data_IF_526900499197
#
_entry.id   IF_526900499197
#
_cell.length_a   1.000
_cell.length_b   1.000
_cell.length_c   1.000
_cell.angle_alpha   90.00
_cell.angle_beta   90.00
_cell.angle_gamma   90.00
#
_symmetry.space_group_name_H-M   'P 1'
#
loop_
_entity.id
_entity.type
_entity.pdbx_description
1 polymer ?
#
# COMPACT_ATOMS: atom_id res chain seq x y z
N UNK A 1 -21.61 -17.08 5.21
CA UNK A 1 -22.46 -17.83 5.21
C UNK A 1 -21.81 -18.84 6.02
N UNK A 2 -20.64 -19.21 6.46
CA UNK A 2 -19.39 -19.73 7.07
C UNK A 2 -19.65 -19.09 8.45
N UNK A 3 -19.45 -17.99 8.59
CA UNK A 3 -19.58 -17.24 9.79
C UNK A 3 -21.10 -17.38 10.77
N UNK A 4 -22.08 -17.57 10.07
CA UNK A 4 -23.57 -17.76 10.68
C UNK A 4 -23.60 -19.60 11.18
N UNK A 5 -23.12 -20.42 10.50
CA UNK A 5 -22.75 -21.91 10.48
C UNK A 5 -21.80 -21.80 11.78
N UNK A 6 -20.53 -21.31 12.01
CA UNK A 6 -20.00 -21.32 13.03
C UNK A 6 -20.95 -20.46 14.71
N UNK A 7 -21.53 -20.16 14.20
CA UNK A 7 -22.25 -18.92 15.35
C UNK A 7 -23.18 -20.24 15.82
N UNK A 8 -24.44 -21.08 14.61
CA UNK A 8 -25.20 -21.85 14.86
C UNK A 8 -24.58 -23.25 15.42
N UNK A 9 -23.08 -23.52 16.13
CA UNK A 9 -23.09 -24.90 16.14
C UNK A 9 -22.25 -26.06 15.48
N UNK A 10 -21.95 -25.76 14.40
CA UNK A 10 -20.94 -26.05 13.52
C UNK A 10 -19.23 -26.04 13.30
N UNK A 11 -18.96 -26.60 13.97
CA UNK A 11 -17.40 -26.86 14.58
C UNK A 11 -16.52 -27.23 13.62
N UNK A 12 -15.53 -25.98 13.67
CA UNK A 12 -14.59 -26.20 12.68
C UNK A 12 -13.56 -27.45 12.35
N UNK A 13 -13.46 -27.84 14.10
CA UNK A 13 -12.42 -28.94 14.45
C UNK A 13 -12.78 -30.24 13.94
N UNK A 14 -14.55 -30.31 13.43
CA UNK A 14 -14.95 -31.86 12.78
C UNK A 14 -13.86 -31.71 12.08
N UNK A 15 -13.29 -33.50 11.69
CA UNK A 15 -12.44 -34.18 10.52
C UNK A 15 -13.28 -35.47 10.28
N UNK A 16 -13.03 -35.36 8.55
CA UNK A 16 -13.55 -36.30 7.54
C UNK A 16 -12.59 -37.65 8.32
N UNK A 17 -12.79 -38.33 7.17
CA UNK A 17 -12.54 -40.12 7.34
C UNK A 17 -10.86 -39.54 6.78
N UNK A 18 -10.25 -38.69 6.31
CA UNK A 18 -8.99 -38.13 5.74
C UNK A 18 -8.50 -37.19 6.62
N UNK A 19 -8.98 -36.91 7.85
CA UNK A 19 -8.75 -36.25 8.67
C UNK A 19 -8.66 -34.62 8.35
N UNK A 20 -8.96 -34.48 7.28
CA UNK A 20 -9.18 -32.99 6.93
C UNK A 20 -10.54 -32.12 7.71
N UNK A 21 -10.30 -30.99 7.68
CA UNK A 21 -11.14 -29.84 8.32
C UNK A 21 -12.34 -29.10 7.40
N UNK A 22 -13.30 -28.41 7.91
CA UNK A 22 -13.60 -27.50 6.76
C UNK A 22 -12.78 -26.67 6.37
N UNK A 23 -11.96 -25.82 6.89
CA UNK A 23 -10.67 -25.33 6.96
C UNK A 23 -10.02 -25.62 5.37
N UNK A 24 -9.44 -26.94 5.84
CA UNK A 24 -8.78 -27.39 4.68
C UNK A 24 -9.24 -27.61 3.19
N UNK A 25 -10.63 -27.86 2.98
CA UNK A 25 -11.69 -27.57 1.86
C UNK A 25 -11.95 -26.50 1.35
N UNK A 26 -11.72 -25.28 2.23
CA UNK A 26 -11.67 -23.83 1.86
C UNK A 26 -10.35 -23.38 0.82
N UNK A 27 -11.18 -23.24 -0.31
CA UNK A 27 -10.20 -23.13 -1.59
C UNK A 27 -9.95 -21.61 -1.68
N UNK A 28 -10.84 -21.14 -0.88
CA UNK A 28 -10.81 -19.48 -1.13
C UNK A 28 -10.30 -18.15 0.04
N UNK A 29 -9.34 -17.59 -0.07
CA UNK A 29 -8.62 -16.90 1.03
C UNK A 29 -9.69 -16.18 1.70
N UNK A 30 -10.59 -15.94 1.34
CA UNK A 30 -11.71 -14.81 2.73
C UNK A 30 -12.29 -15.83 3.16
N UNK A 31 -12.74 -17.48 2.67
CA UNK A 31 -13.82 -18.15 3.52
C UNK A 31 -12.43 -18.30 4.79
N UNK A 32 -11.26 -19.02 4.13
CA UNK A 32 -10.34 -19.75 5.33
C UNK A 32 -9.98 -18.32 6.38
N UNK A 33 -10.05 -17.36 5.72
CA UNK A 33 -10.11 -15.39 6.66
C UNK A 33 -11.21 -15.28 7.86
N UNK A 34 -12.39 -15.89 7.10
CA UNK A 34 -13.62 -15.86 7.85
C UNK A 34 -13.14 -17.06 9.18
N UNK A 35 -12.77 -18.06 9.05
CA UNK A 35 -12.69 -19.26 10.13
C UNK A 35 -11.40 -18.51 11.46
N UNK A 36 -10.48 -17.67 10.50
CA UNK A 36 -9.37 -17.38 11.59
C UNK A 36 -10.25 -16.11 12.09
N UNK A 37 -10.94 -15.33 11.61
CA UNK A 37 -11.29 -14.29 12.13
C UNK A 37 -12.29 -15.14 13.77
N UNK A 38 -13.24 -15.30 12.78
CA UNK A 38 -14.57 -16.52 13.93
C UNK A 38 -13.17 -16.95 15.17
N UNK A 39 -12.58 -17.77 15.04
CA UNK A 39 -11.04 -17.66 16.22
C UNK A 39 -10.92 -16.79 16.90
N UNK A 40 -10.98 -15.53 16.49
CA UNK A 40 -9.90 -14.34 17.18
C UNK A 40 -11.17 -13.85 17.78
N UNK A 41 -12.61 -13.84 17.39
CA UNK A 41 -13.46 -13.43 17.96
C UNK A 41 -14.20 -14.06 19.48
N UNK A 42 -14.17 -15.11 19.07
CA UNK A 42 -14.25 -16.64 20.10
C UNK A 42 -13.35 -18.26 20.56
N UNK A 43 -12.64 -17.53 20.95
CA UNK A 43 -10.89 -18.36 21.34
C UNK A 43 -11.34 -19.48 22.08
N UNK A 44 -12.44 -19.57 22.53
CA UNK A 44 -12.82 -20.26 23.97
C UNK A 44 -14.10 -21.34 22.87
N UNK A 45 -14.48 -21.44 22.01
CA UNK A 45 -15.63 -21.83 21.52
C UNK A 45 -16.00 -23.40 21.16
N UNK A 46 -14.56 -23.35 20.28
CA UNK A 46 -14.43 -24.65 19.79
C UNK A 46 -12.92 -24.88 20.07
N UNK A 47 -12.44 -26.57 19.98
CA UNK A 47 -11.43 -26.57 19.95
C UNK A 47 -10.46 -26.55 18.63
N UNK A 48 -9.79 -25.13 18.37
CA UNK A 48 -9.34 -24.29 17.38
C UNK A 48 -7.68 -25.48 17.31
N UNK A 49 -7.39 -26.03 18.09
CA UNK A 49 -5.91 -26.89 17.96
C UNK A 49 -5.96 -28.00 17.02
N UNK A 50 -7.36 -28.16 17.22
CA UNK A 50 -7.85 -29.90 16.07
C UNK A 50 -8.16 -29.24 14.77
N UNK A 51 -8.81 -27.86 14.53
CA UNK A 51 -8.87 -27.30 13.32
C UNK A 51 -8.57 -27.10 11.98
N UNK A 52 -7.09 -27.42 12.30
CA UNK A 52 -5.84 -26.94 11.08
C UNK A 52 -5.92 -25.52 11.24
N UNK A 53 -6.14 -24.60 11.52
CA UNK A 53 -6.58 -22.98 11.60
C UNK A 53 -5.11 -22.81 12.24
N UNK A 54 -4.33 -21.95 10.99
CA UNK A 54 -3.17 -22.07 11.42
C UNK A 54 -3.28 -20.58 12.77
N UNK A 55 -3.32 -19.69 13.01
CA UNK A 55 -3.50 -18.53 13.64
C UNK A 55 -4.40 -18.30 13.72
N UNK A 56 -5.01 -17.26 14.80
CA UNK A 56 -6.19 -16.15 15.16
C UNK A 56 -5.84 -14.42 14.12
N UNK A 57 -6.40 -14.64 13.21
CA UNK A 57 -6.73 -13.47 12.08
C UNK A 57 -8.06 -12.22 13.36
N UNK A 58 -7.22 -11.77 14.31
CA UNK A 58 -8.07 -10.39 15.11
C UNK A 58 -8.11 -9.63 14.22
N UNK A 59 -9.30 -8.86 13.85
CA UNK A 59 -9.49 -7.87 13.54
C UNK A 59 -8.79 -6.42 13.78
N UNK A 60 -8.64 -6.70 15.35
CA UNK A 60 -7.56 -5.39 15.45
C UNK A 60 -6.15 -5.48 14.91
N UNK A 61 -5.53 -6.36 14.60
CA UNK A 61 -3.99 -6.86 13.65
C UNK A 61 -4.58 -5.85 12.46
N UNK A 62 -5.54 -6.64 11.61
CA UNK A 62 -5.90 -6.08 10.48
C UNK A 62 -5.85 -4.66 10.67
N UNK A 63 -7.17 -4.16 11.03
CA UNK A 63 -7.29 -2.20 11.27
C UNK A 63 -5.75 -1.73 11.30
N UNK A 64 -4.56 -2.23 12.50
CA UNK A 64 -3.38 -1.70 12.74
C UNK A 64 -2.77 -1.98 11.65
N UNK A 65 -2.35 -2.78 10.73
CA UNK A 65 -1.64 -3.28 9.99
C UNK A 65 -2.24 -1.67 8.80
N UNK A 66 -3.50 -2.18 8.23
CA UNK A 66 -4.18 -1.03 7.23
C UNK A 66 -4.12 0.19 7.65
N UNK A 67 -3.70 1.02 8.96
CA UNK A 67 -3.45 2.06 9.38
C UNK A 67 -1.88 2.79 9.43
N UNK A 68 -1.38 1.24 9.61
CA UNK A 68 0.28 1.77 9.80
C UNK A 68 0.45 1.61 7.78
N UNK A 69 -0.01 0.94 7.15
CA UNK A 69 -0.10 1.30 5.75
C UNK A 69 -0.50 2.70 5.07
N UNK A 70 -1.27 2.82 5.09
CA UNK A 70 -2.08 4.47 5.56
C UNK A 70 -1.05 5.42 5.72
N UNK A 71 -0.90 5.46 6.75
CA UNK A 71 0.60 6.33 7.32
C UNK A 71 1.23 6.34 6.57
N UNK A 72 2.19 5.27 6.61
CA UNK A 72 3.52 4.83 5.46
C UNK A 72 2.75 5.74 3.99
N UNK A 73 2.04 5.69 3.36
CA UNK A 73 1.61 5.96 2.18
C UNK A 73 0.94 7.52 2.03
N UNK A 74 0.81 7.98 3.28
CA UNK A 74 1.20 9.27 3.33
C UNK A 74 2.20 10.15 3.77
N UNK A 75 2.98 9.34 4.36
CA UNK A 75 4.41 9.72 4.54
C UNK A 75 4.90 9.82 3.40
N UNK A 76 5.26 8.56 2.73
CA UNK A 76 5.75 8.57 1.19
C UNK A 76 5.61 9.53 0.15
N UNK A 77 4.08 10.02 0.04
CA UNK A 77 3.31 11.11 -0.62
C UNK A 77 4.01 12.48 0.04
N UNK A 78 4.21 12.90 1.10
CA UNK A 78 4.49 14.15 1.60
C UNK A 78 6.30 14.48 1.07
N UNK A 79 6.84 13.18 1.66
CA UNK A 79 8.24 13.34 1.39
C UNK A 79 8.38 13.55 -0.39
N UNK A 80 8.01 12.67 -1.22
CA UNK A 80 8.31 12.67 -2.69
C UNK A 80 7.48 14.34 -2.97
N UNK A 81 6.64 14.67 -2.67
CA UNK A 81 6.04 16.35 -3.06
C UNK A 81 7.20 17.13 -2.23
N UNK A 82 8.15 17.26 -1.52
CA UNK A 82 8.99 17.66 -0.33
C UNK A 82 10.24 17.73 -1.67
N UNK A 83 10.45 16.39 -2.06
CA UNK A 83 11.89 15.66 -2.93
C UNK A 83 11.45 17.12 -4.71
N UNK A 84 9.98 17.12 -4.54
CA UNK A 84 9.90 17.22 -6.33
C UNK A 84 9.42 19.01 -6.37
N UNK A 85 9.34 19.42 -5.17
CA UNK A 85 9.37 20.99 -4.81
C UNK A 85 10.92 21.23 -4.83
N UNK A 86 11.27 20.67 -3.79
CA UNK A 86 13.43 20.81 -3.92
C UNK A 86 14.12 20.67 -5.39
N UNK A 87 13.62 19.98 -5.90
CA UNK A 87 14.24 19.48 -7.28
C UNK A 87 13.41 20.05 -8.88
N UNK A 88 12.88 21.12 -8.55
CA UNK A 88 11.78 22.19 -9.34
C UNK A 88 12.77 23.54 -9.80
N UNK A 89 13.80 24.12 -9.03
CA UNK A 89 14.22 25.15 -9.25
C UNK A 89 15.43 24.54 -10.25
N UNK A 90 16.09 23.37 -9.54
CA UNK A 90 17.31 22.23 -10.88
C UNK A 90 16.96 22.54 -11.66
N UNK A 91 15.86 21.33 -12.10
CA UNK A 91 15.06 21.17 -13.38
C UNK A 91 15.32 22.34 -14.19
N UNK A 92 14.57 23.55 -13.88
CA UNK A 92 14.49 24.78 -14.22
C UNK A 92 15.47 25.16 -15.30
N UNK A 93 16.78 25.57 -14.02
CA UNK A 93 17.67 25.58 -14.44
C UNK A 93 18.48 24.45 -15.67
N UNK A 94 18.72 23.74 -15.46
CA UNK A 94 19.10 22.63 -16.49
C UNK A 94 18.17 22.73 -17.31
N UNK A 95 16.93 23.17 -17.74
CA UNK A 95 15.97 23.09 -19.03
C UNK A 95 16.13 24.53 -19.49
N UNK A 96 16.41 25.57 -18.36
CA UNK A 96 17.12 26.64 -19.53
C UNK A 96 18.38 26.67 -20.02
N UNK A 97 19.25 25.61 -19.52
CA UNK A 97 20.73 25.53 -19.84
C UNK A 97 20.46 25.38 -21.44
N UNK A 98 19.67 23.85 -20.93
CA UNK A 98 19.71 23.14 -22.19
C UNK A 98 18.86 24.08 -23.23
N UNK A 99 18.18 24.66 -23.28
CA UNK A 99 17.06 26.00 -24.30
C UNK A 99 18.45 26.85 -24.84
N UNK A 100 19.26 27.43 -24.06
CA UNK A 100 19.94 27.85 -24.61
C UNK A 100 21.23 27.63 -25.00
N UNK A 101 21.64 25.93 -24.82
CA UNK A 101 22.67 25.33 -25.71
C UNK A 101 21.64 25.07 -27.14
N UNK A 102 20.58 24.63 -27.28
CA UNK A 102 19.65 24.74 -28.17
C UNK A 102 19.35 26.01 -29.80
N UNK A 103 19.28 26.73 -28.50
CA UNK A 103 19.39 28.37 -29.62
C UNK A 103 20.25 28.55 -30.65
N UNK A 104 20.45 28.75 -31.76
CA UNK A 104 20.95 29.46 -32.95
C UNK A 104 22.17 30.26 -32.39
N UNK A 105 23.19 30.07 -33.30
CA UNK A 105 24.27 31.08 -32.89
C UNK A 105 23.47 33.04 -33.08
N UNK A 106 22.75 33.03 -34.20
CA UNK A 106 22.29 34.03 -34.53
C UNK A 106 21.41 34.54 -33.65
N UNK A 107 20.36 33.80 -32.28
CA UNK A 107 19.71 33.80 -31.08
C UNK A 107 20.79 34.22 -30.64
N UNK A 108 21.81 33.58 -29.81
CA UNK A 108 22.54 33.63 -28.87
C UNK A 108 23.07 35.01 -29.10
N UNK A 109 23.44 35.38 -30.03
CA UNK A 109 24.15 36.65 -30.24
C UNK A 109 22.90 38.44 -30.18
N UNK A 110 21.80 37.76 -30.64
CA UNK A 110 20.64 38.37 -30.24
C UNK A 110 20.29 38.85 -28.19
N UNK A 111 20.16 37.97 -28.20
CA UNK A 111 19.60 37.57 -26.68
C UNK A 111 21.06 38.22 -25.85
N UNK A 112 22.40 38.20 -26.03
CA UNK A 112 23.63 39.20 -25.55
C UNK A 112 23.50 40.44 -26.22
N UNK A 113 23.20 40.94 -26.86
CA UNK A 113 22.68 41.98 -26.81
C UNK A 113 21.73 42.77 -26.62
N UNK A 114 20.54 42.21 -26.36
CA UNK A 114 19.54 42.51 -25.64
C UNK A 114 19.97 42.85 -24.13
N UNK A 115 20.76 42.15 -23.42
CA UNK A 115 21.18 42.12 -21.84
C UNK A 115 21.84 43.02 -21.61
N UNK A 116 22.72 43.29 -22.70
CA UNK A 116 23.74 44.83 -22.54
C UNK A 116 23.04 46.09 -22.61
N UNK A 117 21.57 46.12 -23.68
CA UNK A 117 20.70 46.96 -23.60
C UNK A 117 19.72 47.27 -22.15
N UNK A 118 19.55 46.15 -21.39
CA UNK A 118 18.70 46.29 -20.50
C UNK A 118 19.46 47.07 -19.49
N UNK A 119 21.65 46.54 -19.31
CA UNK A 119 22.25 46.69 -18.29
C UNK A 119 22.36 48.17 -18.44
N UNK A 120 22.42 48.93 -19.53
CA UNK A 120 22.98 50.10 -19.82
C UNK A 120 21.94 51.15 -19.51
N UNK A 121 20.81 50.89 -19.54
CA UNK A 121 19.50 51.75 -19.11
C UNK A 121 19.39 52.15 -18.08
#
# INVERSE_FOLDING_TARGET
IVWILLENGADPSVKDKKAMTAYDFASDKETRNTFRRFMGEFPDKYDYTRSHIPSALTSESEQQQAEKRREMRKAKRQKEREKRIADEPRRQEEAEKKRFLELNDREKRALAAERRQEEAE
#
